data_IF_141401942031
#
_entry.id   IF_141401942031
#
_cell.length_a   1.000
_cell.length_b   1.000
_cell.length_c   1.000
_cell.angle_alpha   90.00
_cell.angle_beta   90.00
_cell.angle_gamma   90.00
#
_symmetry.space_group_name_H-M   'P 1'
#
loop_
_entity.id
_entity.type
_entity.pdbx_description
1 polymer ?
#
# COMPACT_ATOMS: atom_id res chain seq x y z
N UNK A 1 23.02 -14.28 31.82
CA UNK A 1 22.37 -13.39 31.00
C UNK A 1 21.58 -14.65 30.05
N UNK A 2 20.58 -14.89 29.90
CA UNK A 2 19.50 -15.62 28.92
C UNK A 2 19.64 -15.32 27.32
N UNK A 3 20.74 -16.08 26.35
CA UNK A 3 20.85 -15.63 25.36
C UNK A 3 19.33 -15.82 24.80
N UNK A 4 18.90 -14.68 23.82
CA UNK A 4 17.53 -13.95 23.30
C UNK A 4 17.88 -15.98 22.14
N UNK A 5 17.05 -16.55 22.26
CA UNK A 5 16.35 -17.27 21.70
C UNK A 5 16.24 -17.40 20.34
N UNK A 6 16.89 -17.72 19.23
CA UNK A 6 16.65 -17.01 17.79
C UNK A 6 15.72 -18.20 17.03
N UNK A 7 14.70 -17.43 16.30
CA UNK A 7 14.03 -18.61 15.88
C UNK A 7 14.56 -18.33 14.02
N UNK A 8 14.85 -19.32 13.45
CA UNK A 8 15.55 -19.79 12.57
C UNK A 8 14.71 -20.54 11.48
N UNK A 9 14.93 -20.09 9.86
CA UNK A 9 14.33 -20.84 8.86
C UNK A 9 15.28 -21.72 7.92
N UNK A 10 15.44 -22.61 8.52
CA UNK A 10 16.76 -23.97 7.79
C UNK A 10 15.79 -24.58 6.41
N UNK A 11 16.90 -24.18 5.24
CA UNK A 11 16.43 -25.27 4.12
C UNK A 11 18.01 -26.07 3.15
N UNK A 12 17.61 -26.68 2.62
CA UNK A 12 18.73 -27.62 2.29
C UNK A 12 19.47 -26.57 0.75
N UNK A 13 20.67 -25.63 1.23
CA UNK A 13 21.38 -25.09 0.17
C UNK A 13 21.41 -23.35 1.07
N UNK A 14 20.53 -23.73 1.96
CA UNK A 14 20.81 -22.04 2.48
C UNK A 14 22.05 -21.28 2.66
N UNK A 15 23.33 -21.99 3.27
CA UNK A 15 24.50 -21.74 3.45
C UNK A 15 24.91 -21.38 1.65
N UNK A 16 24.71 -22.37 0.96
CA UNK A 16 24.93 -21.60 -1.01
C UNK A 16 24.55 -20.39 -1.17
N UNK A 17 25.37 -19.64 -0.96
CA UNK A 17 25.28 -18.72 -1.51
C UNK A 17 26.48 -17.80 -3.29
N UNK A 18 25.26 -17.42 -4.28
CA UNK A 18 25.65 -17.27 -5.71
C UNK A 18 26.75 -16.28 -5.74
N UNK A 19 28.20 -16.50 -5.95
CA UNK A 19 29.25 -15.72 -6.44
C UNK A 19 28.37 -14.71 -7.29
N UNK A 20 28.35 -13.01 -7.20
CA UNK A 20 27.98 -12.51 -7.61
C UNK A 20 29.28 -11.80 -8.11
N UNK A 21 29.27 -11.47 -9.90
CA UNK A 21 30.85 -11.17 -9.96
C UNK A 21 29.69 -9.44 -10.20
N UNK A 22 31.05 -8.84 -10.46
CA UNK A 22 30.68 -7.39 -10.25
C UNK A 22 30.17 -6.75 -11.27
N UNK A 23 29.21 -6.41 -11.67
CA UNK A 23 28.19 -5.75 -12.98
C UNK A 23 28.11 -4.49 -13.06
N UNK A 24 28.15 -3.73 -13.87
CA UNK A 24 27.56 -2.02 -14.15
C UNK A 24 26.54 -1.91 -14.62
N UNK A 25 25.72 -0.90 -14.07
CA UNK A 25 24.49 -1.06 -15.76
C UNK A 25 24.96 0.68 -16.55
N UNK A 26 25.01 -0.31 -17.60
CA UNK A 26 24.86 0.58 -19.25
C UNK A 26 23.69 1.22 -19.82
N UNK A 27 23.63 2.74 -19.95
CA UNK A 27 22.61 2.84 -20.33
C UNK A 27 22.49 2.58 -21.95
N UNK A 28 21.23 2.12 -22.92
CA UNK A 28 21.32 2.21 -23.97
C UNK A 28 20.92 3.63 -24.59
N UNK A 29 21.52 4.13 -25.41
CA UNK A 29 20.83 5.41 -25.69
C UNK A 29 19.31 5.47 -26.99
N UNK A 30 19.63 4.29 -27.49
CA UNK A 30 18.80 4.01 -28.46
C UNK A 30 17.22 3.53 -28.22
N UNK A 31 17.17 2.85 -26.79
CA UNK A 31 16.18 2.40 -26.07
C UNK A 31 15.74 3.56 -24.70
N UNK A 32 16.75 4.72 -24.44
CA UNK A 32 16.49 5.85 -23.84
C UNK A 32 15.34 6.54 -24.25
N UNK A 33 13.97 7.32 -23.48
CA UNK A 33 12.65 7.82 -24.10
C UNK A 33 12.67 8.89 -23.51
N UNK A 34 13.00 9.82 -23.95
CA UNK A 34 12.64 11.66 -23.83
C UNK A 34 10.95 11.44 -23.73
N UNK A 35 10.41 12.63 -22.62
CA UNK A 35 8.86 12.76 -23.54
C UNK A 35 9.12 13.94 -24.39
N UNK A 36 7.50 13.86 -24.89
CA UNK A 36 7.20 14.41 -26.37
C UNK A 36 7.35 16.42 -25.70
N UNK A 37 6.62 16.41 -24.44
CA UNK A 37 6.95 17.61 -24.07
C UNK A 37 7.05 17.85 -22.77
N UNK A 38 7.62 18.80 -22.17
CA UNK A 38 8.63 19.04 -21.30
C UNK A 38 7.23 19.69 -20.24
N UNK A 39 6.79 19.24 -19.23
CA UNK A 39 5.84 20.13 -17.78
C UNK A 39 6.55 20.64 -17.18
N UNK A 40 8.17 20.88 -16.89
CA UNK A 40 8.51 21.88 -15.87
C UNK A 40 10.21 22.06 -16.60
N UNK A 41 10.43 23.29 -16.11
CA UNK A 41 11.98 23.19 -16.00
C UNK A 41 12.86 22.26 -15.13
N UNK A 42 12.25 22.22 -14.08
CA UNK A 42 12.42 20.81 -13.57
C UNK A 42 12.47 19.31 -13.48
N UNK A 43 11.71 19.20 -14.54
CA UNK A 43 11.67 18.04 -15.13
C UNK A 43 12.83 17.15 -15.42
N UNK A 44 13.14 15.83 -14.56
CA UNK A 44 14.12 15.06 -14.05
C UNK A 44 14.35 13.44 -14.92
N UNK A 45 15.29 13.47 -15.98
CA UNK A 45 15.31 12.12 -16.58
C UNK A 45 16.60 11.08 -15.78
N UNK A 46 15.42 10.62 -14.59
CA UNK A 46 16.47 9.98 -13.95
C UNK A 46 15.99 8.60 -13.53
N UNK A 47 14.48 7.92 -14.15
CA UNK A 47 13.65 6.68 -14.07
C UNK A 47 14.77 5.64 -14.98
N UNK A 48 14.49 4.40 -14.50
CA UNK A 48 15.35 3.87 -15.13
C UNK A 48 14.86 2.08 -15.35
N UNK A 49 14.88 1.51 -16.37
CA UNK A 49 14.13 0.10 -16.67
C UNK A 49 15.46 -0.23 -17.21
N UNK A 50 15.79 -1.60 -16.42
CA UNK A 50 16.52 -2.23 -16.16
C UNK A 50 16.25 -3.63 -16.98
N UNK A 51 16.81 -4.10 -18.03
CA UNK A 51 16.64 -5.62 -19.07
C UNK A 51 17.86 -6.74 -18.18
N UNK A 52 17.28 -7.83 -17.50
CA UNK A 52 18.14 -8.54 -16.87
C UNK A 52 17.82 -8.68 -15.41
N UNK A 53 18.92 -10.33 -15.06
CA UNK A 53 18.57 -10.65 -13.85
C UNK A 53 18.46 -9.41 -12.67
N UNK A 54 17.48 -9.88 -11.88
CA UNK A 54 17.52 -8.65 -10.73
C UNK A 54 17.93 -9.25 -9.61
N UNK A 55 19.10 -10.00 -9.39
CA UNK A 55 19.95 -10.03 -7.94
C UNK A 55 21.07 -9.68 -8.42
N UNK A 56 21.61 -10.13 -10.07
CA UNK A 56 22.75 -8.73 -10.79
C UNK A 56 22.55 -7.33 -11.04
N UNK A 57 20.90 -6.98 -11.30
CA UNK A 57 20.58 -5.45 -11.39
C UNK A 57 20.81 -4.78 -9.71
N UNK A 58 19.97 -5.49 -8.96
CA UNK A 58 19.85 -5.08 -7.40
C UNK A 58 21.39 -4.81 -6.80
N UNK A 59 22.31 -5.65 -6.87
CA UNK A 59 23.77 -6.04 -6.70
C UNK A 59 24.66 -4.59 -7.35
N UNK A 60 23.85 -4.01 -8.56
CA UNK A 60 24.94 -3.04 -9.49
C UNK A 60 24.30 -1.67 -8.63
N UNK A 61 22.94 -1.66 -8.86
CA UNK A 61 22.11 -0.48 -8.01
C UNK A 61 22.80 -0.51 -6.40
N UNK A 62 23.23 -1.06 -5.61
CA UNK A 62 23.67 -0.78 -4.52
C UNK A 62 24.91 0.06 -4.26
N UNK A 63 25.98 0.45 -5.10
CA UNK A 63 26.67 1.65 -5.34
C UNK A 63 26.46 3.30 -5.41
N UNK A 64 25.11 2.88 -6.05
CA UNK A 64 24.55 4.45 -6.17
C UNK A 64 23.22 4.58 -5.33
N UNK A 65 22.76 3.87 -4.89
CA UNK A 65 21.11 3.74 -4.55
C UNK A 65 20.99 3.05 -2.87
N UNK A 66 22.26 2.65 -2.82
CA UNK A 66 22.04 2.31 -0.86
C UNK A 66 21.69 3.16 -0.11
N UNK A 67 20.22 2.98 0.70
CA UNK A 67 19.85 4.00 1.71
C UNK A 67 19.21 5.10 1.18
N UNK A 68 18.84 5.00 -0.40
CA UNK A 68 17.56 5.40 -0.94
C UNK A 68 16.68 5.35 -1.41
N UNK A 69 15.93 4.27 -1.21
CA UNK A 69 14.96 3.79 -1.98
C UNK A 69 13.88 4.15 -0.74
N UNK A 70 12.64 5.03 -0.97
CA UNK A 70 11.64 4.84 -0.16
C UNK A 70 10.24 3.55 -0.38
N UNK A 71 10.30 3.32 -1.10
CA UNK A 71 9.48 1.77 -1.69
C UNK A 71 10.03 1.29 -2.14
N UNK A 72 9.78 -0.38 -1.88
CA UNK A 72 9.94 -0.89 -2.40
C UNK A 72 8.80 -2.09 -3.18
N UNK A 73 8.28 -2.30 -4.01
CA UNK A 73 7.00 -2.79 -4.14
C UNK A 73 7.75 -3.94 -5.25
N UNK A 74 7.28 -5.41 -5.01
CA UNK A 74 7.21 -6.63 -5.58
C UNK A 74 6.58 -7.34 -5.79
N UNK A 75 6.67 -8.63 -6.73
CA UNK A 75 5.10 -9.39 -7.17
C UNK A 75 6.41 -10.64 -7.66
N UNK A 76 6.84 -11.27 -7.11
CA UNK A 76 7.83 -12.35 -7.02
C UNK A 76 6.51 -13.93 -7.70
N UNK A 77 7.70 -14.61 -8.41
CA UNK A 77 6.79 -15.85 -8.47
C UNK A 77 6.26 -16.15 -7.36
N UNK A 78 5.12 -17.09 -7.52
CA UNK A 78 3.67 -17.64 -6.51
C UNK A 78 4.83 -19.03 -6.43
N UNK A 79 5.58 -19.67 -7.08
CA UNK A 79 5.75 -20.95 -6.37
C UNK A 79 4.13 -22.07 -7.14
N UNK A 80 3.50 -21.61 -7.96
CA UNK A 80 2.54 -22.23 -8.06
C UNK A 80 2.52 -23.76 -8.75
N UNK A 81 3.49 -23.68 -9.33
CA UNK A 81 3.72 -25.00 -10.01
C UNK A 81 3.12 -24.95 -11.47
N UNK A 82 1.88 -23.95 -11.76
CA UNK A 82 1.86 -23.60 -13.15
C UNK A 82 2.95 -23.24 -13.93
N UNK A 83 2.76 -23.63 -15.64
CA UNK A 83 3.26 -23.40 -16.36
C UNK A 83 3.26 -21.88 -16.94
N UNK A 84 3.97 -21.17 -17.17
CA UNK A 84 4.35 -20.08 -17.66
C UNK A 84 4.97 -19.57 -18.30
N UNK A 85 4.85 -18.88 -19.67
CA UNK A 85 5.36 -18.40 -20.43
C UNK A 85 6.67 -17.82 -20.42
N UNK A 86 6.32 -17.02 -19.06
CA UNK A 86 7.24 -15.68 -19.39
C UNK A 86 8.18 -16.25 -17.75
N UNK A 87 7.47 -17.40 -16.37
CA UNK A 87 8.63 -17.98 -15.53
C UNK A 87 8.16 -19.29 -15.16
N UNK A 88 9.44 -19.86 -14.50
CA UNK A 88 9.29 -21.02 -13.77
C UNK A 88 8.75 -20.95 -12.37
N UNK A 89 7.52 -21.30 -12.30
CA UNK A 89 6.42 -20.63 -11.69
C UNK A 89 7.09 -22.47 -10.69
N UNK A 90 7.12 -23.12 -10.82
CA UNK A 90 7.34 -24.07 -10.39
C UNK A 90 8.85 -24.79 -9.36
N UNK A 91 9.51 -23.98 -9.16
CA UNK A 91 10.67 -24.42 -8.59
C UNK A 91 10.74 -24.69 -7.53
N UNK A 92 12.21 -25.84 -6.94
CA UNK A 92 11.97 -26.70 -5.55
C UNK A 92 11.85 -25.60 -4.36
N UNK A 93 11.00 -25.97 -3.99
CA UNK A 93 10.35 -24.50 -2.56
C UNK A 93 11.87 -23.51 -1.64
N UNK A 94 13.46 -24.90 -1.64
CA UNK A 94 13.92 -24.62 -1.34
C UNK A 94 15.30 -23.58 -2.24
N UNK A 95 15.19 -23.76 -3.25
CA UNK A 95 15.61 -22.97 -4.30
C UNK A 95 14.63 -21.96 -4.61
N UNK A 96 13.75 -21.63 -4.73
CA UNK A 96 12.99 -20.47 -4.20
C UNK A 96 12.75 -19.67 -3.04
N UNK A 97 13.39 -19.95 -1.61
CA UNK A 97 13.55 -19.54 -0.46
C UNK A 97 15.32 -18.58 -0.68
N UNK A 98 15.85 -19.72 -1.49
CA UNK A 98 17.22 -18.92 -1.84
C UNK A 98 17.03 -18.01 -2.96
N UNK A 99 16.29 -17.94 -3.73
CA UNK A 99 16.51 -16.74 -4.64
C UNK A 99 15.73 -15.58 -4.02
N UNK A 100 14.44 -15.50 -2.93
CA UNK A 100 14.06 -14.79 -2.39
C UNK A 100 15.17 -13.91 -1.19
N UNK A 101 15.53 -14.99 -0.53
CA UNK A 101 16.32 -13.99 0.51
C UNK A 101 17.47 -13.61 -0.11
N UNK A 102 18.16 -13.84 -0.82
CA UNK A 102 19.35 -13.06 -1.80
C UNK A 102 18.72 -11.36 -2.32
N UNK A 103 17.92 -11.47 -2.65
CA UNK A 103 17.15 -10.08 -3.39
C UNK A 103 16.66 -9.45 -1.96
N UNK A 104 15.73 -10.34 -1.23
CA UNK A 104 15.57 -9.61 -0.27
C UNK A 104 16.73 -8.78 0.75
N UNK A 105 17.86 -9.31 1.00
CA UNK A 105 18.77 -8.93 1.64
C UNK A 105 19.31 -7.37 0.95
N UNK A 106 19.65 -7.41 -0.31
CA UNK A 106 20.14 -6.55 -1.23
C UNK A 106 19.14 -5.17 -0.93
N UNK A 107 17.82 -5.35 -1.40
CA UNK A 107 16.32 -4.65 -0.95
C UNK A 107 16.80 -4.00 0.09
N UNK A 108 16.73 -4.67 1.19
CA UNK A 108 17.19 -4.41 2.67
C UNK A 108 18.04 -2.98 2.74
N UNK A 109 19.08 -3.13 2.04
CA UNK A 109 20.79 -2.06 1.98
C UNK A 109 20.34 -0.83 1.16
N UNK A 110 19.29 -0.93 -0.11
CA UNK A 110 18.87 -0.05 -1.08
C UNK A 110 18.12 0.86 -0.61
N UNK A 111 16.95 -0.07 0.72
CA UNK A 111 15.70 1.25 1.66
C UNK A 111 16.70 2.06 2.25
N UNK A 112 15.91 3.28 1.98
CA UNK A 112 16.23 4.68 3.25
C UNK A 112 15.77 3.70 4.92
N UNK A 113 16.02 4.77 5.76
CA UNK A 113 15.58 3.93 7.23
C UNK A 113 14.27 4.24 7.54
N UNK A 114 13.64 4.78 7.17
CA UNK A 114 12.01 5.41 6.75
C UNK A 114 11.26 4.50 5.55
N UNK A 115 12.02 3.80 4.74
CA UNK A 115 11.22 3.18 3.54
C UNK A 115 10.64 1.83 3.90
N UNK A 116 10.06 1.03 3.56
CA UNK A 116 9.52 -0.24 3.24
C UNK A 116 9.62 -1.05 1.58
N UNK A 117 8.89 -2.11 2.64
CA UNK A 117 9.07 -3.35 1.29
C UNK A 117 7.54 -3.70 1.85
N UNK A 118 6.73 -3.94 0.06
CA UNK A 118 5.40 -4.46 0.00
C UNK A 118 5.57 -5.54 -1.07
N UNK A 119 5.60 -6.85 -0.47
CA UNK A 119 5.37 -7.79 -1.34
C UNK A 119 4.11 -8.73 -1.65
N UNK A 120 3.51 -8.69 -2.79
CA UNK A 120 2.54 -9.28 -2.85
C UNK A 120 2.57 -10.69 -3.02
N UNK A 121 2.00 -12.21 -2.70
CA UNK A 121 1.91 -13.45 -3.00
C UNK A 121 0.64 -14.30 -2.06
N UNK A 122 1.09 -15.14 -1.86
CA UNK A 122 -0.50 -16.24 -2.41
C UNK A 122 -0.25 -17.43 -0.92
N UNK A 123 -0.96 -18.26 -1.04
CA UNK A 123 -0.61 -19.33 0.34
C UNK A 123 0.79 -20.22 -0.11
N UNK A 124 0.63 -20.19 -1.37
CA UNK A 124 1.78 -21.25 -1.76
C UNK A 124 3.19 -20.90 -0.55
N UNK A 125 3.62 -19.64 -0.71
CA UNK A 125 4.46 -19.02 -0.51
C UNK A 125 4.70 -17.90 0.86
N UNK A 126 3.66 -17.69 0.91
CA UNK A 126 3.17 -16.50 2.14
C UNK A 126 3.86 -16.70 3.42
N UNK A 127 3.59 -17.83 4.03
CA UNK A 127 4.08 -18.42 5.25
C UNK A 127 5.46 -18.32 5.37
N UNK A 128 6.25 -19.17 4.55
CA UNK A 128 7.59 -18.83 4.51
C UNK A 128 8.11 -18.05 4.58
N UNK A 129 7.97 -17.15 3.33
CA UNK A 129 8.30 -15.87 3.04
C UNK A 129 8.21 -14.47 4.10
N UNK A 130 7.20 -14.90 4.67
CA UNK A 130 7.17 -14.31 5.96
C UNK A 130 8.12 -14.33 7.12
N UNK A 131 8.28 -15.71 7.71
CA UNK A 131 9.17 -15.95 8.14
C UNK A 131 11.01 -15.57 7.49
N UNK A 132 10.75 -15.60 6.50
CA UNK A 132 12.11 -15.18 5.63
C UNK A 132 12.31 -13.71 5.69
N UNK A 133 11.64 -13.27 5.56
CA UNK A 133 11.24 -11.34 5.71
C UNK A 133 11.43 -11.09 7.37
N UNK A 134 11.33 -11.78 7.93
CA UNK A 134 11.64 -11.72 9.72
C UNK A 134 12.96 -12.12 10.06
N UNK A 135 13.74 -12.87 9.21
CA UNK A 135 14.66 -13.35 9.45
C UNK A 135 15.67 -11.76 9.00
N UNK A 136 15.56 -11.63 7.63
CA UNK A 136 16.04 -10.34 7.20
C UNK A 136 15.90 -8.96 7.63
N UNK A 137 14.85 -8.58 7.66
CA UNK A 137 14.43 -7.29 8.07
C UNK A 137 14.33 -7.03 9.95
N UNK A 138 14.27 -8.35 10.72
CA UNK A 138 13.96 -8.19 11.58
C UNK A 138 12.48 -8.56 11.99
N UNK A 139 11.90 -9.16 12.96
CA UNK A 139 10.55 -9.03 13.25
C UNK A 139 9.75 -8.17 13.81
N UNK A 140 10.72 -7.49 14.66
CA UNK A 140 10.32 -5.86 14.89
C UNK A 140 9.94 -5.27 14.03
N UNK A 141 10.38 -4.86 12.84
CA UNK A 141 10.10 -4.78 11.64
C UNK A 141 9.10 -4.69 11.04
N UNK A 142 8.41 -5.97 11.11
CA UNK A 142 7.20 -6.16 10.41
C UNK A 142 5.76 -5.25 10.75
N UNK A 143 5.28 -4.74 9.95
CA UNK A 143 4.19 -3.59 9.77
C UNK A 143 2.39 -4.43 9.51
N UNK A 144 2.46 -5.27 8.43
CA UNK A 144 0.98 -5.49 8.22
C UNK A 144 1.00 -6.86 7.46
N UNK A 145 0.59 -8.37 7.56
CA UNK A 145 -0.18 -8.62 6.62
C UNK A 145 -1.83 -8.07 5.83
N UNK A 146 -1.56 -7.63 4.87
CA UNK A 146 -2.99 -6.91 4.45
C UNK A 146 -3.76 -8.15 3.39
N UNK A 147 -5.06 -8.06 3.29
CA UNK A 147 -5.54 -9.29 2.56
C UNK A 147 -6.16 -8.59 1.39
N UNK A 148 -5.91 -8.75 0.38
CA UNK A 148 -6.21 -8.27 -0.63
C UNK A 148 -7.18 -9.17 -1.67
N UNK A 149 -8.52 -8.52 -2.41
CA UNK A 149 -9.51 -9.53 -2.23
C UNK A 149 -9.59 -9.35 -4.10
N UNK A 150 -8.30 -10.20 -4.58
CA UNK A 150 -8.26 -10.34 -5.78
C UNK A 150 -9.47 -10.54 -6.60
N UNK A 151 -10.44 -11.38 -6.36
CA UNK A 151 -11.85 -11.59 -7.25
C UNK A 151 -12.77 -11.74 -6.36
N UNK A 152 -13.90 -11.17 -6.84
CA UNK A 152 -15.38 -10.87 -6.17
C UNK A 152 -16.13 -12.39 -6.60
N UNK A 153 -16.14 -13.16 -7.79
CA UNK A 153 -16.65 -14.14 -7.94
C UNK A 153 -16.07 -15.26 -7.24
N UNK A 154 -16.93 -16.22 -6.64
CA UNK A 154 -16.93 -17.35 -5.99
C UNK A 154 -16.73 -18.82 -7.29
N UNK A 155 -15.36 -19.40 -7.56
CA UNK A 155 -15.31 -20.53 -8.56
C UNK A 155 -16.14 -21.46 -7.86
N UNK A 156 -17.45 -22.11 -8.25
CA UNK A 156 -18.50 -23.27 -7.93
C UNK A 156 -17.88 -24.57 -8.66
N UNK A 157 -16.77 -24.46 -9.69
CA UNK A 157 -15.95 -25.54 -9.63
C UNK A 157 -14.49 -26.00 -8.79
N UNK A 158 -14.51 -25.28 -8.11
CA UNK A 158 -13.52 -25.18 -7.05
C UNK A 158 -13.63 -26.83 -6.11
N UNK A 159 -12.42 -27.44 -5.86
CA UNK A 159 -12.62 -28.89 -5.10
C UNK A 159 -12.72 -28.08 -3.54
N UNK A 160 -12.27 -27.66 -2.94
CA UNK A 160 -12.26 -27.22 -1.77
C UNK A 160 -12.58 -25.94 -1.46
N UNK A 161 -12.05 -24.61 -1.90
CA UNK A 161 -12.30 -23.38 -1.56
C UNK A 161 -11.53 -22.93 -3.14
N UNK A 162 -13.02 -21.64 -2.94
CA UNK A 162 -12.90 -20.84 -3.55
C UNK A 162 -11.59 -19.47 -3.58
N UNK A 163 -10.66 -19.78 -3.86
CA UNK A 163 -9.72 -18.58 -3.50
C UNK A 163 -9.16 -17.61 -4.29
N UNK A 164 -9.81 -16.61 -3.36
CA UNK A 164 -10.37 -15.26 -3.51
C UNK A 164 -9.51 -13.98 -3.38
N UNK A 165 -8.60 -14.13 -2.11
CA UNK A 165 -7.46 -13.23 -1.82
C UNK A 165 -6.01 -13.64 -2.06
N UNK A 166 -5.41 -12.48 -2.40
CA UNK A 166 -3.64 -12.59 -2.21
C UNK A 166 -3.38 -11.74 -0.65
N UNK A 167 -2.18 -11.96 -0.16
CA UNK A 167 -1.40 -11.32 0.38
C UNK A 167 -0.47 -9.85 0.51
N UNK A 168 -0.53 -8.77 1.01
CA UNK A 168 0.53 -8.10 0.55
C UNK A 168 1.24 -8.19 2.09
N UNK A 169 2.39 -8.54 2.40
CA UNK A 169 3.17 -8.17 3.08
C UNK A 169 4.11 -7.16 3.44
N UNK A 170 3.85 -6.20 4.57
CA UNK A 170 4.58 -4.92 4.27
C UNK A 170 5.72 -5.08 5.48
N UNK A 171 6.91 -4.73 5.47
CA UNK A 171 8.07 -5.05 6.23
C UNK A 171 8.42 -2.97 6.25
N UNK A 172 8.63 -2.59 6.93
CA UNK A 172 9.69 -1.33 7.39
C UNK A 172 11.43 -1.71 7.34
N UNK A 173 12.19 -0.73 6.98
CA UNK A 173 13.34 -0.89 7.04
C UNK A 173 13.88 -0.65 8.70
N UNK A 174 13.35 0.16 8.75
CA UNK A 174 13.37 0.42 10.44
C UNK A 174 11.61 1.12 11.48
N UNK A 175 11.51 0.42 11.65
CA UNK A 175 9.80 0.64 11.74
C UNK A 175 9.91 1.94 12.91
N UNK A 176 10.67 2.54 13.80
CA UNK A 176 10.78 3.77 14.52
C UNK A 176 10.77 4.58 13.82
N UNK A 177 11.34 4.37 12.73
CA UNK A 177 11.31 5.79 12.07
C UNK A 177 10.41 6.01 11.02
N UNK A 178 10.03 4.78 10.34
CA UNK A 178 8.76 4.17 9.66
C UNK A 178 7.45 5.05 9.72
N UNK A 179 6.87 5.58 8.72
CA UNK A 179 5.33 5.91 9.33
C UNK A 179 4.50 6.33 8.01
N UNK A 180 3.55 5.92 8.21
CA UNK A 180 2.52 5.85 6.65
C UNK A 180 2.08 7.12 6.56
N UNK A 181 1.83 7.11 5.00
CA UNK A 181 0.04 8.57 4.97
C UNK A 181 -1.02 8.25 5.03
N UNK A 182 -1.72 8.85 5.67
CA UNK A 182 -3.14 8.45 5.25
C UNK A 182 -3.85 8.56 4.13
N UNK A 183 -4.72 7.94 4.21
CA UNK A 183 -6.06 7.60 3.03
C UNK A 183 -6.48 8.78 2.98
N UNK A 184 -7.06 9.24 2.03
CA UNK A 184 -7.79 10.25 2.17
C UNK A 184 -9.39 9.97 2.45
N UNK A 185 -9.83 11.42 2.88
CA UNK A 185 -11.07 10.69 3.76
C UNK A 185 -12.58 10.70 2.21
N UNK A 186 -13.25 9.43 2.45
CA UNK A 186 -14.34 9.29 1.31
C UNK A 186 -15.32 10.79 1.94
N UNK A 187 -15.96 11.00 0.52
CA UNK A 187 -17.06 11.55 0.75
C UNK A 187 -18.19 11.17 1.76
N UNK A 188 -18.27 10.19 1.55
CA UNK A 188 -19.23 9.42 3.09
C UNK A 188 -19.11 9.12 4.28
N UNK A 189 -17.86 9.52 4.41
CA UNK A 189 -17.29 9.65 6.26
C UNK A 189 -18.30 11.25 6.14
N UNK A 190 -17.83 12.07 5.59
CA UNK A 190 -17.99 13.84 5.51
C UNK A 190 -19.80 14.02 5.35
N UNK A 191 -20.42 12.80 4.99
CA UNK A 191 -21.86 12.65 5.02
C UNK A 191 -21.98 12.79 6.41
N UNK A 192 -21.35 11.82 6.87
CA UNK A 192 -22.10 11.59 8.70
C UNK A 192 -21.53 12.87 9.58
N UNK A 193 -21.85 13.91 8.86
CA UNK A 193 -21.48 15.30 9.63
C UNK A 193 -22.52 15.94 9.24
N UNK A 194 -23.53 16.67 10.33
CA UNK A 194 -24.38 17.24 9.99
C UNK A 194 -24.22 18.75 11.22
N UNK A 195 -24.87 19.97 11.28
CA UNK A 195 -25.36 21.06 11.96
C UNK A 195 -26.59 21.37 12.44
N UNK A 196 -27.30 20.21 13.15
CA UNK A 196 -28.65 20.63 13.43
C UNK A 196 -28.97 21.29 14.27
N UNK A 197 -28.30 22.10 15.24
CA UNK A 197 -28.08 23.62 16.01
C UNK A 197 -27.73 24.43 15.54
N UNK A 198 -27.12 24.79 14.47
CA UNK A 198 -26.71 25.41 13.59
C UNK A 198 -25.09 25.84 14.83
N UNK A 199 -24.40 25.07 14.82
CA UNK A 199 -22.99 25.33 16.12
C UNK A 199 -22.23 26.34 14.73
N UNK A 200 -21.46 27.30 15.11
CA UNK A 200 -20.79 28.22 14.55
C UNK A 200 -19.36 27.54 14.31
N UNK A 201 -18.80 26.48 14.57
CA UNK A 201 -17.89 25.89 14.38
C UNK A 201 -18.34 24.80 13.39
N UNK A 202 -19.37 24.47 12.52
CA UNK A 202 -19.88 24.11 11.32
C UNK A 202 -20.39 22.45 11.94
N UNK A 203 -20.14 21.47 10.88
CA UNK A 203 -20.50 20.18 11.02
C UNK A 203 -20.02 19.32 11.82
N UNK A 204 -20.76 18.79 12.66
CA UNK A 204 -20.40 17.78 13.70
C UNK A 204 -21.19 16.15 13.84
N UNK A 205 -20.43 15.34 14.22
CA UNK A 205 -20.73 13.72 14.43
C UNK A 205 -20.98 13.59 16.36
N UNK A 206 -21.15 12.54 16.74
CA UNK A 206 -21.37 12.30 17.84
C UNK A 206 -20.87 11.32 18.24
N UNK A 207 -19.77 11.30 19.76
CA UNK A 207 -19.31 10.17 20.51
C UNK A 207 -20.29 9.56 21.31
N UNK A 208 -20.07 8.70 21.90
CA UNK A 208 -20.90 8.26 23.13
C UNK A 208 -20.14 8.51 24.20
N UNK A 209 -20.31 9.00 25.71
CA UNK A 209 -19.58 9.65 26.40
C UNK A 209 -19.45 8.28 27.75
N UNK A 210 -19.96 7.24 27.19
CA UNK A 210 -20.12 5.60 27.98
C UNK A 210 -18.81 4.72 27.26
N UNK A 211 -18.05 3.97 28.24
CA UNK A 211 -17.53 3.06 27.92
C UNK A 211 -17.25 1.68 28.66
N UNK A 212 -16.94 0.58 28.12
CA UNK A 212 -17.04 -0.65 29.26
C UNK A 212 -15.86 -0.86 29.81
N UNK A 213 -14.30 -0.37 29.94
CA UNK A 213 -13.59 -0.12 30.18
C UNK A 213 -13.77 0.72 31.85
N UNK A 214 -13.12 0.33 32.92
CA UNK A 214 -13.28 0.37 34.16
C UNK A 214 -12.72 2.32 34.00
N UNK A 215 -13.21 3.08 34.78
CA UNK A 215 -12.78 4.27 35.27
C UNK A 215 -13.51 5.24 35.78
N UNK A 216 -12.40 5.15 37.79
CA UNK A 216 -12.76 5.38 38.65
C UNK A 216 -13.76 6.74 38.79
N UNK A 217 -13.26 7.50 37.96
CA UNK A 217 -13.93 8.81 38.11
C UNK A 217 -15.14 8.88 36.93
N UNK A 218 -15.32 7.75 36.72
CA UNK A 218 -16.94 7.96 35.45
C UNK A 218 -18.06 7.47 35.67
N UNK A 219 -18.32 7.77 36.98
CA UNK A 219 -19.30 7.16 38.13
C UNK A 219 -20.29 7.93 38.69
N UNK A 220 -19.87 8.98 38.36
CA UNK A 220 -20.91 10.29 38.56
C UNK A 220 -22.39 10.84 37.99
N UNK A 221 -22.87 11.13 38.50
CA UNK A 221 -24.20 11.74 38.12
C UNK A 221 -24.34 13.14 37.39
N UNK A 222 -25.01 12.99 35.75
CA UNK A 222 -25.59 13.97 35.21
C UNK A 222 -26.59 14.42 34.88
N UNK A 223 -26.81 15.88 35.16
CA UNK A 223 -28.06 16.35 35.36
C UNK A 223 -28.24 16.64 33.58
N UNK A 224 -29.06 16.99 32.70
CA UNK A 224 -29.54 17.24 31.66
C UNK A 224 -30.06 19.08 31.77
N UNK A 225 -29.72 19.80 31.02
CA UNK A 225 -30.32 21.33 30.89
C UNK A 225 -32.39 20.95 31.32
N UNK A 226 -32.94 20.11 30.90
CA UNK A 226 -34.26 20.01 31.00
C UNK A 226 -34.45 19.44 32.96
N UNK A 227 -33.51 19.51 33.31
CA UNK A 227 -33.28 18.58 34.32
C UNK A 227 -33.32 16.85 34.90
N UNK A 228 -33.39 16.11 33.94
CA UNK A 228 -33.86 14.78 33.77
C UNK A 228 -31.82 14.01 34.36
N UNK A 229 -31.94 13.79 35.30
CA UNK A 229 -30.83 13.00 35.89
C UNK A 229 -30.49 11.26 34.88
N UNK A 230 -28.82 11.28 34.24
CA UNK A 230 -28.39 10.26 34.31
C UNK A 230 -26.78 9.61 34.31
N UNK A 231 -27.37 8.47 34.56
CA UNK A 231 -26.05 7.61 35.50
C UNK A 231 -25.42 6.42 34.70
N UNK A 232 -24.50 6.60 34.56
CA UNK A 232 -23.64 5.41 33.66
C UNK A 232 -24.33 3.98 33.97
N UNK A 233 -24.67 3.15 33.22
CA UNK A 233 -25.63 1.90 33.03
C UNK A 233 -24.39 0.68 33.61
N UNK A 234 -25.47 -0.18 34.31
CA UNK A 234 -24.43 -1.12 35.24
C UNK A 234 -23.77 -1.54 33.84
N UNK A 235 -22.08 -1.79 34.53
CA UNK A 235 -21.24 -2.03 34.10
C UNK A 235 -20.82 -1.22 32.59
N UNK A 236 -20.86 0.18 32.98
CA UNK A 236 -20.54 1.32 32.09
C UNK A 236 -19.92 2.34 33.26
N UNK A 237 -18.69 2.97 32.31
CA UNK A 237 -18.53 4.36 32.96
C UNK A 237 -18.59 5.27 31.76
N UNK A 238 -18.48 6.70 32.27
CA UNK A 238 -18.20 7.52 31.80
C UNK A 238 -16.72 7.80 30.99
N UNK A 239 -16.62 8.21 29.29
CA UNK A 239 -15.34 8.18 29.27
C UNK A 239 -14.09 9.51 29.76
N UNK A 240 -14.83 10.20 30.69
CA UNK A 240 -14.27 11.54 30.98
C UNK A 240 -14.44 11.39 32.83
N UNK A 241 -13.71 12.73 33.26
CA UNK A 241 -13.84 13.29 34.56
C UNK A 241 -15.13 14.04 34.32
N UNK A 242 -15.51 14.45 35.94
CA UNK A 242 -16.83 15.60 36.03
C UNK A 242 -16.33 16.72 35.37
N UNK A 243 -15.18 17.13 35.86
CA UNK A 243 -14.27 18.08 35.30
C UNK A 243 -14.56 18.55 33.71
N UNK A 244 -13.78 17.66 33.33
CA UNK A 244 -13.83 17.34 31.93
C UNK A 244 -15.16 17.76 31.07
N UNK A 245 -15.75 16.79 31.86
CA UNK A 245 -17.45 16.55 31.44
C UNK A 245 -18.06 18.36 31.63
N UNK A 246 -17.94 18.86 32.37
CA UNK A 246 -18.15 20.58 32.67
C UNK A 246 -17.56 21.46 31.70
N UNK A 247 -16.42 21.38 31.20
CA UNK A 247 -15.58 21.93 30.32
C UNK A 247 -16.07 21.84 28.94
N UNK A 248 -16.25 20.29 28.97
CA UNK A 248 -17.59 20.44 27.58
C UNK A 248 -18.53 20.58 26.98
N UNK A 249 -19.45 20.79 28.36
CA UNK A 249 -20.43 21.16 28.51
C UNK A 249 -20.56 22.81 28.29
N UNK A 250 -19.94 23.48 29.06
CA UNK A 250 -19.55 25.22 29.22
C UNK A 250 -19.15 25.50 27.78
N UNK A 251 -18.11 24.30 26.77
CA UNK A 251 -17.87 24.99 26.01
C UNK A 251 -18.94 24.40 24.51
N UNK A 252 -20.27 23.93 24.85
CA UNK A 252 -21.35 23.55 24.29
C UNK A 252 -21.32 22.13 22.92
N UNK A 253 -20.34 21.54 23.64
CA UNK A 253 -19.85 20.41 23.25
C UNK A 253 -20.53 18.99 23.42
N UNK A 254 -21.96 19.74 24.50
CA UNK A 254 -22.55 18.42 25.06
C UNK A 254 -23.90 18.45 24.31
N UNK A 255 -24.24 17.32 23.50
CA UNK A 255 -25.47 17.06 22.24
C UNK A 255 -26.26 16.26 23.24
N UNK A 256 -27.78 17.20 23.59
CA UNK A 256 -28.72 16.86 24.40
C UNK A 256 -29.56 15.94 23.68
N UNK A 257 -29.48 15.62 22.03
CA UNK A 257 -31.23 15.69 21.48
C UNK A 257 -31.31 16.86 21.20
N UNK A 258 -32.26 17.00 19.86
CA UNK A 258 -33.13 18.08 20.10
C UNK A 258 -34.12 18.64 21.10
N UNK A 259 -34.02 18.03 21.51
CA UNK A 259 -35.42 18.21 22.42
C UNK A 259 -34.74 18.44 24.23
N UNK A 260 -33.24 17.77 24.43
CA UNK A 260 -32.47 18.20 25.14
C UNK A 260 -32.46 17.10 26.39
N UNK A 261 -33.20 15.93 25.86
CA UNK A 261 -33.36 15.24 27.09
C UNK A 261 -33.10 13.59 26.37
N UNK A 262 -31.99 13.42 25.68
CA UNK A 262 -31.48 12.79 25.29
C UNK A 262 -29.99 12.21 26.31
N UNK A 263 -29.43 11.18 26.01
CA UNK A 263 -28.53 10.91 26.57
C UNK A 263 -27.25 11.15 26.28
N UNK A 264 -26.55 12.00 26.98
CA UNK A 264 -25.36 13.21 26.30
C UNK A 264 -24.88 12.45 25.55
N UNK A 265 -24.38 13.31 24.51
CA UNK A 265 -22.74 12.53 23.39
C UNK A 265 -22.15 14.10 23.24
N UNK A 266 -20.68 13.69 23.15
CA UNK A 266 -19.43 14.43 22.96
C UNK A 266 -19.76 14.66 21.42
N UNK A 267 -19.85 16.11 21.03
CA UNK A 267 -19.85 17.07 19.56
C UNK A 267 -18.29 16.16 18.97
N UNK A 268 -18.04 15.87 17.90
CA UNK A 268 -16.58 15.88 17.18
C UNK A 268 -17.19 16.53 16.02
N UNK A 269 -16.39 17.77 15.95
CA UNK A 269 -16.42 19.44 14.16
C UNK A 269 -15.61 18.42 13.42
N UNK A 270 -16.30 18.77 11.96
CA UNK A 270 -15.29 18.08 10.90
C UNK A 270 -14.52 19.15 10.93
N UNK A 271 -13.96 20.16 11.23
CA UNK A 271 -13.34 20.84 11.24
C UNK A 271 -11.49 20.58 12.35
N UNK A 272 -12.49 19.94 12.92
CA UNK A 272 -10.80 18.94 14.04
C UNK A 272 -10.74 17.52 13.29
N UNK A 273 -11.51 17.20 12.68
CA UNK A 273 -11.30 15.93 12.19
C UNK A 273 -9.65 15.59 11.37
N UNK A 274 -9.37 14.65 12.01
CA UNK A 274 -8.09 13.94 10.77
C UNK A 274 -8.11 14.27 9.65
N UNK A 275 -7.00 14.63 8.69
CA UNK A 275 -7.07 15.31 7.38
C UNK A 275 -7.14 13.71 6.55
N UNK A 276 -7.23 12.43 7.11
CA UNK A 276 -7.25 11.17 6.07
C UNK A 276 -7.71 9.97 7.61
N UNK A 277 -7.71 8.93 6.73
CA UNK A 277 -8.24 7.44 7.37
C UNK A 277 -6.75 6.56 7.75
N UNK A 278 -6.85 5.98 8.55
CA UNK A 278 -5.99 4.88 8.85
C UNK A 278 -6.20 4.07 8.34
N UNK A 279 -5.87 3.04 6.99
CA UNK A 279 -5.98 2.12 6.38
C UNK A 279 -6.07 1.00 7.00
N UNK A 280 -7.31 0.17 6.29
CA UNK A 280 -7.78 -0.90 7.03
C UNK A 280 -6.39 -2.12 6.41
N UNK A 281 -6.32 -3.55 7.09
CA UNK A 281 -5.57 -4.38 6.45
C UNK A 281 -6.55 -5.33 5.61
N UNK A 282 -7.48 -5.03 5.57
CA UNK A 282 -8.72 -6.33 4.56
C UNK A 282 -8.75 -4.54 3.39
N UNK A 283 -8.57 -5.11 1.81
CA UNK A 283 -8.62 -4.37 0.87
C UNK A 283 -9.20 -4.99 -0.22
N UNK A 284 -10.47 -4.47 -0.07
CA UNK A 284 -11.60 -5.17 -1.17
C UNK A 284 -11.40 -4.64 -2.83
N UNK A 285 -11.89 -5.43 -3.14
CA UNK A 285 -11.73 -5.44 -5.08
C UNK A 285 -12.25 -4.18 -5.28
N UNK A 286 -13.34 -3.18 -4.61
CA UNK A 286 -14.04 -1.83 -5.37
C UNK A 286 -13.02 -0.84 -5.23
N UNK A 287 -12.30 -1.40 -3.80
CA UNK A 287 -11.01 0.00 -3.51
C UNK A 287 -10.27 -0.19 -4.52
N UNK A 288 -9.48 -1.18 -4.52
CA UNK A 288 -7.87 -1.55 -5.38
C UNK A 288 -8.09 -2.49 -6.11
N UNK A 289 -9.06 -2.77 -7.12
CA UNK A 289 -9.27 -3.54 -8.28
C UNK A 289 -8.87 -4.80 -8.33
N UNK A 290 -9.17 -5.78 -9.41
CA UNK A 290 -8.99 -7.23 -9.48
C UNK A 290 -7.94 -7.84 -10.40
N UNK A 291 -7.88 -8.70 -10.57
CA UNK A 291 -6.66 -9.16 -11.32
C UNK A 291 -7.82 -9.25 -12.56
N UNK A 292 -8.69 -9.15 -13.03
CA UNK A 292 -9.42 -9.41 -14.33
C UNK A 292 -9.87 -7.92 -14.85
N UNK A 293 -9.55 -6.80 -13.80
CA UNK A 293 -9.96 -5.39 -13.93
C UNK A 293 -8.41 -5.01 -14.50
N UNK A 294 -6.91 -5.44 -14.20
CA UNK A 294 -5.77 -5.41 -14.31
C UNK A 294 -4.92 -6.01 -15.87
N UNK A 295 -6.02 -6.91 -16.43
CA UNK A 295 -5.80 -7.49 -17.64
C UNK A 295 -6.85 -6.57 -18.56
N UNK A 296 -7.82 -6.21 -18.59
CA UNK A 296 -8.56 -5.16 -19.03
C UNK A 296 -7.75 -3.72 -19.05
N UNK A 297 -7.06 -2.98 -18.04
CA UNK A 297 -6.06 -2.10 -18.49
C UNK A 297 -4.91 -2.22 -19.28
N UNK A 298 -4.00 -3.43 -18.63
CA UNK A 298 -2.87 -3.64 -20.25
C UNK A 298 -3.83 -3.50 -21.28
N UNK A 299 -4.81 -4.87 -21.75
CA UNK A 299 -5.60 -4.84 -22.85
C UNK A 299 -5.83 -3.35 -23.85
N UNK A 300 -6.16 -2.51 -23.27
CA UNK A 300 -6.57 -1.29 -23.49
C UNK A 300 -5.38 -0.50 -24.05
N UNK A 301 -4.14 -0.37 -23.57
CA UNK A 301 -3.13 0.02 -24.29
C UNK A 301 -2.69 -0.58 -25.38
N UNK A 302 -3.20 -1.89 -25.29
CA UNK A 302 -2.08 -2.61 -27.18
C UNK A 302 -3.50 -2.70 -27.76
N UNK A 303 -3.87 -1.60 -28.40
CA UNK A 303 -4.76 -2.08 -29.86
C UNK A 303 -4.17 -2.85 -30.66
N UNK A 304 -4.96 -3.63 -31.00
CA UNK A 304 -5.12 -5.04 -32.18
C UNK A 304 -3.67 -6.18 -31.27
N UNK A 305 -3.47 -6.28 -30.19
CA UNK A 305 -2.98 -7.36 -29.91
C UNK A 305 -4.29 -8.99 -29.43
N UNK A 306 -3.72 -9.63 -30.07
CA UNK A 306 -4.04 -11.46 -29.42
C UNK A 306 -4.04 -11.38 -28.06
N UNK A 307 -5.87 -11.91 -27.85
CA UNK A 307 -5.85 -12.49 -26.26
C UNK A 307 -4.36 -13.14 -25.16
N UNK A 308 -3.91 -13.95 -25.95
CA UNK A 308 -2.83 -14.88 -26.25
C UNK A 308 -1.31 -13.84 -25.40
N UNK A 309 -1.09 -12.74 -26.22
CA UNK A 309 0.22 -12.03 -26.38
C UNK A 309 -0.47 -11.14 -25.34
N UNK A 310 -1.34 -10.77 -24.66
CA UNK A 310 -1.50 -9.94 -23.44
C UNK A 310 -0.81 -10.34 -21.99
N UNK A 311 -0.02 -9.72 -21.29
CA UNK A 311 0.88 -10.18 -19.99
C UNK A 311 -0.32 -10.78 -19.43
N UNK A 312 -0.18 -12.22 -18.71
CA UNK A 312 -0.95 -13.00 -17.99
C UNK A 312 -1.32 -12.45 -16.61
N UNK A 313 -0.56 -11.90 -16.00
CA UNK A 313 -1.16 -11.59 -14.59
C UNK A 313 -0.65 -10.56 -14.71
N UNK A 314 -0.86 -9.40 -14.72
CA UNK A 314 -0.92 -7.98 -14.36
C UNK A 314 -1.54 -8.07 -12.55
N UNK A 315 -1.09 -6.92 -11.95
CA UNK A 315 -1.41 -6.12 -10.96
C UNK A 315 -2.22 -5.14 -11.28
N UNK A 316 -3.37 -4.82 -10.44
CA UNK A 316 -3.87 -3.50 -11.14
C UNK A 316 -3.58 -2.77 -10.61
N UNK A 317 -3.57 -0.83 -11.11
CA UNK A 317 -2.71 0.31 -10.88
C UNK A 317 -4.16 0.75 -9.64
N UNK A 318 -4.78 0.32 -9.26
CA UNK A 318 -5.14 1.21 -7.71
C UNK A 318 -4.86 0.61 -6.87
N UNK A 319 -4.25 -1.13 -6.72
CA UNK A 319 -3.75 -1.70 -5.54
C UNK A 319 -1.89 -1.03 -5.38
N UNK A 320 -1.51 -0.79 -6.46
CA UNK A 320 -0.28 0.14 -6.61
C UNK A 320 -0.28 1.45 -6.07
N UNK A 321 -1.49 1.99 -6.70
CA UNK A 321 -1.33 3.55 -6.37
C UNK A 321 -2.20 3.57 -4.78
N UNK A 322 -2.52 2.61 -4.11
CA UNK A 322 -3.34 2.22 -2.82
C UNK A 322 -1.66 2.16 -1.51
N UNK A 323 -0.72 1.64 -2.27
CA UNK A 323 0.47 0.94 -2.26
C UNK A 323 1.41 2.33 -1.40
N UNK A 324 1.50 3.14 -2.99
CA UNK A 324 2.39 4.34 -2.96
C UNK A 324 1.95 5.41 -2.44
N UNK A 325 0.54 6.03 -2.42
CA UNK A 325 -0.14 6.64 -1.49
C UNK A 325 -0.22 6.88 -0.19
N UNK A 326 0.35 5.27 0.46
CA UNK A 326 0.66 4.96 2.02
C UNK A 326 1.99 4.92 2.37
N UNK A 327 2.88 4.43 1.42
CA UNK A 327 4.30 4.41 1.77
C UNK A 327 5.42 5.69 0.94
N UNK A 328 4.62 6.27 0.35
CA UNK A 328 5.63 7.39 -0.29
C UNK A 328 4.74 9.10 -0.63
N UNK A 329 5.80 10.15 -0.96
CA UNK A 329 4.88 11.52 -1.60
C UNK A 329 6.07 11.36 -2.78
N UNK A 330 5.13 12.85 -3.62
CA UNK A 330 5.84 12.97 -4.81
C UNK A 330 7.32 13.38 -4.31
N UNK A 331 8.01 12.81 -5.72
CA UNK A 331 9.57 12.78 -5.78
C UNK A 331 10.29 11.71 -5.36
N UNK A 332 9.92 11.01 -4.40
CA UNK A 332 10.26 10.12 -4.00
C UNK A 332 10.20 8.48 -4.94
N UNK A 333 11.88 7.86 -4.32
CA UNK A 333 12.06 7.07 -5.05
C UNK A 333 11.69 5.21 -4.85
N UNK A 334 11.39 4.88 -5.87
CA UNK A 334 10.26 3.35 -5.98
C UNK A 334 11.29 2.31 -6.83
N UNK A 335 10.96 1.30 -6.18
CA UNK A 335 11.60 0.22 -6.87
C UNK A 335 11.23 -1.13 -7.29
N UNK A 336 10.83 -1.28 -8.17
CA UNK A 336 10.13 -2.66 -8.48
C UNK A 336 11.23 -3.91 -9.40
N UNK A 337 11.73 -5.10 -8.44
CA UNK A 337 12.55 -5.56 -9.02
C UNK A 337 12.26 -6.63 -9.58
N UNK A 338 10.64 -7.16 -10.00
CA UNK A 338 9.99 -8.16 -10.55
C UNK A 338 9.04 -6.92 -11.41
N UNK A 339 9.12 -6.44 -12.20
CA UNK A 339 8.66 -5.62 -12.77
C UNK A 339 7.49 -5.92 -13.73
N UNK A 340 7.34 -7.21 -14.48
CA UNK A 340 6.50 -8.04 -14.71
C UNK A 340 5.66 -7.01 -16.07
N UNK A 341 4.28 -6.55 -15.59
CA UNK A 341 3.95 -5.72 -16.91
C UNK A 341 4.47 -4.18 -16.76
N UNK A 342 5.01 -3.81 -16.01
CA UNK A 342 5.38 -2.60 -15.53
C UNK A 342 4.47 -1.53 -15.15
N UNK A 343 3.68 -2.24 -14.40
CA UNK A 343 2.67 -1.66 -13.62
C UNK A 343 2.85 -0.55 -12.29
N UNK A 344 4.17 -1.05 -11.22
CA UNK A 344 4.76 -0.02 -10.84
C UNK A 344 5.05 1.26 -11.50
N UNK A 345 6.02 1.29 -12.15
CA UNK A 345 6.51 2.36 -13.44
C UNK A 345 5.86 3.44 -13.71
N UNK A 346 4.18 2.53 -14.15
CA UNK A 346 2.92 3.22 -14.63
C UNK A 346 2.66 4.39 -13.70
N UNK A 347 2.37 3.66 -12.32
CA UNK A 347 1.48 4.26 -11.34
C UNK A 347 3.02 5.23 -10.38
N UNK A 348 3.72 4.88 -10.71
CA UNK A 348 4.61 5.95 -9.55
C UNK A 348 4.69 7.21 -10.30
N UNK A 349 5.25 7.03 -11.79
CA UNK A 349 5.05 7.84 -13.02
C UNK A 349 3.96 9.28 -12.74
N UNK A 350 2.81 8.65 -12.97
CA UNK A 350 1.30 8.94 -12.86
C UNK A 350 1.21 9.75 -11.99
N UNK A 351 1.94 9.19 -10.78
CA UNK A 351 1.62 9.85 -9.68
C UNK A 351 2.81 11.12 -9.43
N UNK A 352 3.95 11.18 -9.74
CA UNK A 352 4.76 12.39 -9.79
C UNK A 352 6.20 11.65 -8.44
N UNK A 353 5.99 10.44 -8.69
CA UNK A 353 7.36 9.28 -8.31
C UNK A 353 8.22 9.11 -9.08
N UNK A 354 9.52 8.99 -8.94
CA UNK A 354 11.04 7.96 -9.61
C UNK A 354 10.81 6.95 -9.34
N UNK A 355 11.06 6.04 -10.60
CA UNK A 355 10.81 4.65 -10.29
C UNK A 355 12.69 3.97 -10.68
N UNK A 356 12.60 2.85 -10.24
CA UNK A 356 13.70 1.72 -10.98
C UNK A 356 13.02 0.85 -11.11
N UNK A 357 12.76 0.43 -12.52
CA UNK A 357 12.10 -1.18 -12.50
C UNK A 357 13.46 -2.09 -12.84
N UNK A 358 13.62 -3.27 -12.51
CA UNK A 358 13.84 -4.70 -13.25
C UNK A 358 13.28 -5.42 -14.29
N UNK A 359 13.26 -6.30 -15.23
CA UNK A 359 12.81 -7.25 -15.82
C UNK A 359 13.33 -7.93 -16.62
N UNK A 360 13.48 -9.85 -16.73
CA UNK A 360 14.40 -10.56 -17.24
C UNK A 360 13.63 -10.79 -18.76
N UNK A 361 12.28 -11.10 -18.59
CA UNK A 361 11.86 -11.55 -19.86
C UNK A 361 11.60 -10.47 -21.12
N UNK A 362 11.40 -10.51 -22.13
CA UNK A 362 11.42 -10.29 -23.29
C UNK A 362 10.28 -9.23 -23.19
N UNK A 363 9.56 -10.04 -22.60
CA UNK A 363 7.81 -8.74 -22.16
C UNK A 363 8.89 -7.10 -21.67
N UNK A 364 9.93 -7.18 -21.66
CA UNK A 364 10.12 -6.29 -20.94
C UNK A 364 10.49 -5.09 -22.25
N UNK A 365 10.69 -5.77 -23.17
CA UNK A 365 10.64 -4.82 -25.24
C UNK A 365 9.26 -4.47 -25.67
N UNK A 366 8.25 -5.63 -25.14
CA UNK A 366 7.10 -5.84 -26.08
C UNK A 366 6.10 -5.09 -25.15
N UNK A 367 6.06 -5.09 -24.02
CA UNK A 367 5.27 -4.89 -23.15
C UNK A 367 5.28 -3.74 -22.39
N UNK A 368 6.43 -3.37 -21.72
CA UNK A 368 7.00 -2.65 -20.49
C UNK A 368 7.18 -1.14 -21.10
N UNK A 369 8.22 -1.28 -21.80
CA UNK A 369 8.68 0.03 -22.65
C UNK A 369 7.55 0.40 -23.55
N UNK A 370 6.71 0.10 -24.24
CA UNK A 370 5.76 0.83 -25.38
C UNK A 370 4.61 1.49 -23.82
N UNK A 371 4.39 0.53 -22.73
CA UNK A 371 3.60 0.86 -21.88
C UNK A 371 3.99 2.45 -21.48
N UNK A 372 5.34 2.20 -21.09
CA UNK A 372 5.81 3.56 -20.18
C UNK A 372 6.44 4.60 -21.33
N UNK A 373 6.59 4.43 -22.38
CA UNK A 373 6.01 5.45 -23.31
C UNK A 373 4.73 5.94 -23.58
N UNK A 374 4.06 5.08 -23.93
CA UNK A 374 2.39 5.92 -23.53
C UNK A 374 2.06 6.88 -22.07
N UNK A 375 2.41 5.87 -21.06
CA UNK A 375 2.34 6.80 -20.06
C UNK A 375 3.04 8.20 -20.04
N UNK A 376 4.90 8.10 -20.30
CA UNK A 376 5.18 9.38 -20.25
C UNK A 376 4.87 10.68 -21.31
N UNK A 377 3.91 10.56 -22.20
CA UNK A 377 3.23 10.88 -22.94
C UNK A 377 2.20 11.52 -22.87
N UNK A 378 1.33 10.91 -21.82
CA UNK A 378 0.38 11.50 -21.01
C UNK A 378 -0.80 10.44 -21.67
N UNK A 379 -0.30 9.56 -22.81
CA UNK A 379 -1.15 8.61 -24.05
C UNK A 379 -2.09 8.18 -23.22
N UNK A 380 -1.95 7.30 -21.92
CA UNK A 380 -2.82 6.42 -20.97
C UNK A 380 -3.81 6.75 -20.21
N UNK A 381 -4.51 6.87 -20.83
CA UNK A 381 -5.87 7.55 -19.58
C UNK A 381 -6.29 6.40 -19.05
N UNK A 382 -6.15 5.57 -18.99
CA UNK A 382 -6.70 4.08 -18.58
C UNK A 382 -6.46 4.47 -16.80
N UNK A 383 -6.30 2.80 -16.45
CA UNK A 383 -5.95 2.89 -14.64
C UNK A 383 -6.57 4.34 -13.56
N UNK A 384 -5.33 4.64 -13.40
CA UNK A 384 -5.67 6.15 -12.24
C UNK A 384 -5.62 7.00 -12.89
N UNK A 385 -5.39 7.10 -14.15
CA UNK A 385 -5.51 8.13 -14.58
C UNK A 385 -6.21 9.42 -14.68
N UNK A 386 -7.78 8.70 -14.65
CA UNK A 386 -8.83 9.30 -14.57
C UNK A 386 -8.75 10.08 -12.99
N UNK A 387 -8.19 9.02 -11.83
CA UNK A 387 -8.63 9.77 -10.33
C UNK A 387 -7.88 10.84 -10.45
N UNK A 388 -6.06 10.48 -10.97
CA UNK A 388 -5.58 11.46 -10.98
C UNK A 388 -5.94 13.05 -11.14
N UNK A 389 -6.84 12.95 -12.37
CA UNK A 389 -7.39 14.23 -13.18
C UNK A 389 -8.38 14.82 -12.14
N UNK A 390 -8.90 14.06 -11.25
CA UNK A 390 -10.42 14.23 -10.35
C UNK A 390 -9.52 15.32 -8.83
N UNK A 391 -8.65 14.21 -8.67
CA UNK A 391 -7.96 15.08 -7.53
C UNK A 391 -6.94 16.49 -7.56
N UNK A 392 -6.91 16.23 -9.17
CA UNK A 392 -6.06 17.67 -9.38
C UNK A 392 -7.01 18.83 -9.52
N UNK A 393 -7.70 19.57 -8.20
CA UNK A 393 -7.67 20.91 -8.24
C UNK A 393 -6.50 21.99 -8.30
N UNK A 394 -5.06 20.73 -8.50
CA UNK A 394 -3.64 21.39 -8.45
C UNK A 394 -3.06 20.76 -9.32
N UNK A 395 -3.32 21.10 -10.79
CA UNK A 395 -2.27 21.00 -11.57
C UNK A 395 -1.48 19.29 -12.16
N UNK A 396 -2.23 18.57 -11.99
CA UNK A 396 -1.17 17.11 -12.48
C UNK A 396 -1.38 17.61 -14.36
N UNK A 397 -0.33 17.77 -14.73
CA UNK A 397 0.14 17.38 -16.00
C UNK A 397 1.08 16.36 -16.05
N UNK A 398 0.90 15.42 -17.09
CA UNK A 398 2.14 14.26 -17.73
C UNK A 398 3.38 14.91 -17.75
N UNK A 399 4.30 14.45 -16.93
CA UNK A 399 5.72 14.60 -16.97
C UNK A 399 6.30 13.94 -18.26
#
# INVERSE_FOLDING_TARGET
MSGKQKLELTWIGKDKRPRLEPRILLEDPLLSYHAKHRVSDNDSFDNRLIFGDNLLALKALEQEFSGKVKCVFIDPPYNTGSAFTHYDDGLEHSIWLGLMRDRLEIIRRLLSEDGSLWITIDDNECHYLKVLCDEVFGRANFVASVIWQKLFTVKNSAKHFSDMHEYVLVYAKDLTQWSRNLLPRSIDLDDSYSNPDNDLRGPWTTNAIQARNYYSQGTYEIISPTGKSYTPPSGTYWRVSKSTFDELEEDGRIWWGRDGTATPRIKKFLSEAKQGVVPATLWFHDDVGTNAEAKVEVRKLFEGINDDEVFMTPKPERLIKRILELATNKGDLVLDSFAGSGTTGAVAHKMGRRWIMVELGEHCHTHIIPRLKKVIDGEDQGGISKAAAGSATTNWHPA
#
